data_IF_999233148593
#
_entry.id   IF_999233148593
#
_cell.length_a   1.000
_cell.length_b   1.000
_cell.length_c   1.000
_cell.angle_alpha   90.00
_cell.angle_beta   90.00
_cell.angle_gamma   90.00
#
_symmetry.space_group_name_H-M   'P 1'
#
loop_
_entity.id
_entity.type
_entity.pdbx_description
1 polymer ?
#
# COMPACT_ATOMS: atom_id res chain seq x y z
N UNK A 1 42.03 -20.02 -1.48
CA UNK A 1 40.66 -19.97 -1.44
C UNK A 1 39.85 -19.83 -0.04
N UNK A 2 39.45 -18.92 0.04
CA UNK A 2 38.19 -18.79 0.90
C UNK A 2 37.57 -16.94 1.61
N UNK A 3 36.60 -16.46 1.64
CA UNK A 3 35.38 -15.94 1.76
C UNK A 3 35.35 -14.92 1.41
N UNK A 4 35.41 -14.49 0.34
CA UNK A 4 34.86 -13.14 -0.29
C UNK A 4 34.06 -13.63 -1.35
N UNK A 5 33.25 -14.20 -1.04
CA UNK A 5 31.48 -14.74 -1.70
C UNK A 5 30.42 -15.04 -0.31
N UNK A 6 30.26 -13.98 0.74
CA UNK A 6 29.16 -14.27 1.07
C UNK A 6 28.62 -12.82 0.96
N UNK A 7 28.52 -12.76 -0.33
CA UNK A 7 27.53 -11.98 -0.90
C UNK A 7 26.17 -12.02 -0.77
N UNK A 8 25.51 -12.06 0.40
CA UNK A 8 24.19 -12.45 0.83
C UNK A 8 23.48 -10.85 0.19
N UNK A 9 22.37 -11.26 -0.90
CA UNK A 9 21.34 -10.44 -1.46
C UNK A 9 20.54 -10.49 -0.46
N UNK A 10 20.32 -8.98 0.09
CA UNK A 10 19.22 -9.03 0.77
C UNK A 10 18.31 -9.22 -0.63
N UNK A 11 17.24 -10.12 0.06
CA UNK A 11 16.10 -10.39 -0.32
C UNK A 11 14.96 -9.37 0.32
N UNK A 12 14.45 -8.11 -0.44
CA UNK A 12 13.57 -7.35 -0.18
C UNK A 12 12.39 -7.99 -0.96
N UNK A 13 12.02 -8.59 0.96
CA UNK A 13 11.19 -8.87 1.09
C UNK A 13 10.07 -8.01 0.54
N UNK A 14 9.26 -7.30 -0.83
CA UNK A 14 8.61 -6.85 -1.25
C UNK A 14 7.33 -6.82 -0.66
N UNK A 15 6.66 -5.87 0.70
CA UNK A 15 5.47 -6.06 1.22
C UNK A 15 4.47 -5.95 0.32
N UNK A 16 3.61 -7.07 0.02
CA UNK A 16 2.83 -7.21 -1.19
C UNK A 16 1.71 -6.24 -0.63
N UNK A 17 1.29 -5.28 -1.48
CA UNK A 17 0.39 -4.35 -1.47
C UNK A 17 -0.83 -4.07 -2.79
N UNK A 18 -2.30 -4.46 -2.40
CA UNK A 18 -2.85 -4.53 -3.38
C UNK A 18 -3.78 -3.07 -3.64
N UNK A 19 -4.07 -2.77 -4.92
CA UNK A 19 -4.83 -1.62 -4.90
C UNK A 19 -6.02 -2.05 -5.64
N UNK A 20 -7.01 -1.78 -5.37
CA UNK A 20 -8.63 -2.42 -6.23
C UNK A 20 -9.11 -0.55 -6.65
N UNK A 21 -9.41 -0.36 -7.91
CA UNK A 21 -10.48 0.99 -7.64
C UNK A 21 -12.02 0.75 -7.94
N UNK A 22 -13.13 1.38 -7.11
CA UNK A 22 -14.18 1.48 -7.15
C UNK A 22 -14.51 2.39 -7.35
N UNK A 23 -16.03 2.39 -8.91
CA UNK A 23 -16.86 3.63 -8.93
C UNK A 23 -17.27 4.27 -8.27
N UNK A 24 -16.90 6.05 -8.35
CA UNK A 24 -18.00 6.62 -6.78
C UNK A 24 -19.17 7.15 -7.63
N UNK A 25 -20.52 7.08 -7.02
CA UNK A 25 -21.45 7.48 -7.27
C UNK A 25 -21.43 9.23 -7.31
N UNK A 26 -21.39 9.74 -9.11
CA UNK A 26 -20.86 11.18 -9.07
C UNK A 26 -19.50 11.91 -9.49
N UNK A 27 -18.93 10.66 -10.27
CA UNK A 27 -18.04 10.94 -10.67
C UNK A 27 -16.25 10.41 -9.83
N UNK A 28 -15.31 10.14 -10.51
CA UNK A 28 -14.58 9.38 -9.47
C UNK A 28 -14.16 8.32 -9.07
N UNK A 29 -13.38 7.99 -8.87
CA UNK A 29 -12.62 6.64 -8.04
C UNK A 29 -12.37 6.42 -6.93
N UNK A 30 -13.18 5.66 -5.66
CA UNK A 30 -12.56 5.42 -4.31
C UNK A 30 -11.20 4.25 -4.87
N UNK A 31 -10.27 4.54 -3.86
CA UNK A 31 -9.16 3.22 -4.33
C UNK A 31 -8.51 2.36 -2.76
N UNK A 32 -9.01 1.17 -3.04
CA UNK A 32 -8.92 0.32 -1.35
C UNK A 32 -7.71 0.10 -1.76
N UNK A 33 -6.43 -0.05 -0.86
CA UNK A 33 -5.60 -0.52 -0.68
C UNK A 33 -5.12 -0.82 0.20
N UNK A 34 -5.00 -2.48 0.11
CA UNK A 34 -4.80 -3.44 0.95
C UNK A 34 -3.22 -3.58 1.40
N UNK A 35 -2.88 -3.79 2.31
CA UNK A 35 -1.52 -3.83 2.56
C UNK A 35 -1.51 -5.23 3.61
N UNK A 36 -0.80 -6.49 2.86
CA UNK A 36 -0.33 -7.96 3.86
C UNK A 36 0.09 -7.24 5.25
N UNK A 37 -0.57 -8.65 5.94
CA UNK A 37 -0.58 -8.22 7.25
C UNK A 37 0.57 -8.04 8.32
N UNK A 38 1.67 -8.34 7.60
CA UNK A 38 3.20 -8.12 8.11
C UNK A 38 3.83 -7.11 7.49
N UNK A 39 2.98 -6.44 6.76
CA UNK A 39 3.75 -4.95 6.31
C UNK A 39 3.43 -4.21 7.64
N UNK A 40 3.74 -3.09 7.61
CA UNK A 40 3.70 -1.59 8.48
C UNK A 40 2.40 -0.95 7.67
N UNK A 41 1.68 -0.27 8.66
CA UNK A 41 0.54 0.69 7.68
C UNK A 41 1.23 1.35 6.59
N UNK A 42 2.34 2.15 7.02
CA UNK A 42 3.12 3.25 6.39
C UNK A 42 2.98 2.31 4.63
N UNK A 43 3.37 1.62 4.76
CA UNK A 43 3.19 0.69 2.91
C UNK A 43 1.90 1.33 2.20
N UNK A 44 0.77 1.55 2.93
CA UNK A 44 -0.14 1.71 2.62
C UNK A 44 -0.94 2.98 2.06
N UNK A 45 0.28 3.72 2.93
CA UNK A 45 0.14 5.32 2.49
C UNK A 45 0.97 5.68 1.65
N UNK A 46 2.37 4.69 1.48
CA UNK A 46 2.90 4.80 0.58
C UNK A 46 2.46 4.35 -0.69
N UNK A 47 1.65 3.10 -0.62
CA UNK A 47 0.72 2.66 -2.23
C UNK A 47 0.03 4.11 -2.56
N UNK A 48 -1.05 4.75 -1.55
CA UNK A 48 -1.72 5.52 -1.58
C UNK A 48 -1.45 7.14 -2.26
N UNK A 49 0.10 7.23 -2.34
CA UNK A 49 0.79 8.38 -2.85
C UNK A 49 0.94 7.65 -4.25
N UNK A 50 1.21 6.69 -4.54
CA UNK A 50 1.43 6.17 -5.94
C UNK A 50 0.38 6.51 -6.87
N UNK A 51 -1.14 5.63 -5.96
CA UNK A 51 -1.87 5.89 -7.16
C UNK A 51 -2.49 7.76 -7.00
N UNK A 52 -2.73 8.21 -6.10
CA UNK A 52 -2.83 9.60 -6.09
C UNK A 52 -1.60 10.54 -5.69
N UNK A 53 -1.09 10.88 -6.43
CA UNK A 53 0.61 11.56 -6.63
C UNK A 53 -0.15 13.15 -6.20
N UNK A 54 -1.23 13.44 -6.86
CA UNK A 54 -1.85 15.17 -6.21
C UNK A 54 -2.07 15.07 -4.90
N UNK A 55 -2.39 13.76 -4.16
CA UNK A 55 -2.99 13.92 -2.77
C UNK A 55 -4.48 13.26 -2.89
N UNK A 56 -4.42 12.98 -1.67
CA UNK A 56 -6.07 12.22 -1.06
C UNK A 56 -6.66 12.45 -0.03
N UNK A 57 -8.31 12.11 0.03
CA UNK A 57 -8.65 11.94 1.39
C UNK A 57 -8.64 10.54 1.77
N UNK A 58 -8.44 9.92 2.95
CA UNK A 58 -8.41 9.29 3.78
C UNK A 58 -10.01 8.98 3.71
N UNK A 59 -10.91 7.95 3.12
CA UNK A 59 -12.16 7.81 3.69
C UNK A 59 -12.32 6.81 4.93
N UNK A 60 -11.10 5.45 4.69
CA UNK A 60 -11.52 5.00 6.12
C UNK A 60 -10.11 4.51 5.71
N UNK A 61 -10.10 3.42 6.74
CA UNK A 61 -8.71 2.80 7.75
C UNK A 61 -9.20 1.98 8.27
N UNK A 62 -8.62 0.58 8.53
CA UNK A 62 -8.71 -0.99 9.07
C UNK A 62 -7.39 -1.41 9.27
N UNK A 63 -6.96 -2.00 10.25
CA UNK A 63 -5.63 -2.18 10.69
C UNK A 63 -6.26 -2.71 12.22
N UNK A 64 -6.89 -4.17 11.82
CA UNK A 64 -7.38 -5.26 12.78
C UNK A 64 -6.17 -5.78 12.91
N UNK A 65 -4.94 -6.09 12.56
CA UNK A 65 -3.36 -6.69 12.45
C UNK A 65 -3.63 -7.75 11.72
N UNK A 66 -4.82 -8.47 11.37
CA UNK A 66 -5.13 -9.57 10.57
C UNK A 66 -5.41 -9.11 9.14
N UNK A 67 -5.95 -8.04 9.42
CA UNK A 67 -6.18 -7.12 8.00
C UNK A 67 -6.20 -5.62 7.94
N UNK A 68 -5.28 -4.75 6.67
CA UNK A 68 -4.78 -3.78 7.03
C UNK A 68 -4.95 -3.03 5.86
N UNK A 69 -5.89 -2.50 5.67
CA UNK A 69 -7.11 -1.44 4.43
C UNK A 69 -6.80 -0.06 4.54
N UNK A 70 -6.43 0.35 3.12
CA UNK A 70 -6.85 1.72 3.25
C UNK A 70 -7.61 2.51 2.33
N UNK A 71 -8.96 3.13 2.48
CA UNK A 71 -9.52 3.41 1.69
C UNK A 71 -9.73 4.92 1.09
N UNK A 72 -9.28 5.52 0.27
CA UNK A 72 -8.78 6.83 -0.16
C UNK A 72 -9.72 7.35 -1.53
N UNK A 73 -9.96 8.20 -1.50
CA UNK A 73 -10.37 9.13 -2.68
C UNK A 73 -9.54 9.83 -2.64
N UNK A 74 -9.09 10.39 -4.51
CA UNK A 74 -8.14 11.03 -5.56
C UNK A 74 -8.54 12.61 -5.58
N UNK A 75 -9.89 12.28 -5.55
CA UNK A 75 -10.74 13.83 -5.63
C UNK A 75 -10.62 14.68 -4.62
N UNK A 76 -9.42 15.03 -4.54
CA UNK A 76 -8.66 15.86 -3.27
C UNK A 76 -9.23 17.59 -3.51
#
# INVERSE_FOLDING_TARGET
>A
MNWKFLLGLPLALTACTTASSVPKPGGGAYHIIGCGTAAPLRICYERANKECPTGYKVISTDNDGVRKELTIDCDK
#
